data_IF_958462525894
#
_entry.id   IF_958462525894
#
_cell.length_a   1.000
_cell.length_b   1.000
_cell.length_c   1.000
_cell.angle_alpha   90.00
_cell.angle_beta   90.00
_cell.angle_gamma   90.00
#
_symmetry.space_group_name_H-M   'P 1'
#
loop_
_entity.id
_entity.type
_entity.pdbx_description
1 polymer ?
#
# COMPACT_ATOMS: atom_id res chain seq x y z
N UNK A 1 -23.07 -14.99 5.99
CA UNK A 1 -22.99 -13.71 5.63
C UNK A 1 -22.51 -13.93 3.66
N UNK A 2 -23.40 -13.09 3.09
CA UNK A 2 -22.97 -12.89 1.30
C UNK A 2 -21.43 -13.28 1.46
N UNK A 3 -21.10 -13.95 0.29
CA UNK A 3 -19.52 -13.61 -0.35
C UNK A 3 -19.40 -12.24 -0.82
N UNK A 4 -18.69 -11.54 -1.49
CA UNK A 4 -18.18 -10.37 -2.03
C UNK A 4 -17.37 -10.93 -2.99
N UNK A 5 -17.82 -10.96 -4.50
CA UNK A 5 -16.91 -11.33 -5.58
C UNK A 5 -15.89 -9.75 -6.07
N UNK A 6 -14.85 -10.25 -6.43
CA UNK A 6 -14.23 -9.58 -7.09
C UNK A 6 -12.71 -9.73 -7.96
N UNK A 7 -12.31 -9.21 -8.11
CA UNK A 7 -10.62 -9.84 -9.30
C UNK A 7 -9.53 -8.63 -8.96
N UNK A 8 -8.47 -9.67 -9.16
CA UNK A 8 -7.14 -8.72 -9.26
C UNK A 8 -6.66 -8.86 -10.71
N UNK A 9 -6.99 -7.88 -11.27
CA UNK A 9 -6.59 -7.49 -12.65
C UNK A 9 -5.09 -7.33 -12.61
N UNK A 10 -4.56 -7.13 -11.97
CA UNK A 10 -2.78 -6.74 -12.32
C UNK A 10 -2.81 -5.94 -11.07
N UNK A 11 -1.21 -6.87 -10.69
CA UNK A 11 -0.39 -6.91 -9.24
C UNK A 11 1.44 -6.45 -9.71
N UNK A 12 2.10 -5.75 -8.79
CA UNK A 12 3.22 -6.17 -9.00
C UNK A 12 3.78 -5.71 -7.21
N UNK A 13 4.77 -6.23 -7.05
CA UNK A 13 5.32 -6.48 -5.89
C UNK A 13 7.08 -6.11 -5.57
N UNK A 14 7.65 -5.88 -4.66
CA UNK A 14 8.77 -6.16 -4.02
C UNK A 14 8.99 -6.48 -2.88
N UNK A 15 10.53 -6.89 -2.28
CA UNK A 15 10.61 -7.93 -1.25
C UNK A 15 11.98 -7.18 -0.88
N UNK A 16 13.24 -6.67 -1.53
CA UNK A 16 14.15 -6.05 -0.79
C UNK A 16 14.30 -4.50 -1.97
N UNK A 17 15.14 -3.64 -1.49
CA UNK A 17 15.50 -2.70 -1.39
C UNK A 17 16.78 -2.34 -3.23
N UNK A 18 17.02 -3.20 -3.31
CA UNK A 18 17.53 -3.69 -5.07
C UNK A 18 16.50 -3.99 -5.91
N UNK A 19 14.82 -4.14 -5.83
CA UNK A 19 14.19 -4.13 -7.14
C UNK A 19 13.82 -2.79 -6.38
N UNK A 20 13.87 -1.44 -6.50
CA UNK A 20 13.26 -0.32 -5.92
C UNK A 20 13.62 0.53 -7.43
N UNK A 21 12.92 1.02 -8.30
CA UNK A 21 13.20 1.25 -9.88
C UNK A 21 12.33 3.23 -9.13
N UNK A 22 12.84 4.09 -9.03
CA UNK A 22 12.02 5.45 -9.08
C UNK A 22 12.68 6.18 -10.01
N UNK A 23 13.79 5.73 -11.11
CA UNK A 23 13.95 5.72 -12.26
C UNK A 23 13.55 7.28 -12.97
N UNK A 24 12.47 7.06 -13.25
CA UNK A 24 11.20 7.94 -14.18
C UNK A 24 11.10 9.49 -12.92
N UNK A 25 11.48 9.36 -11.66
CA UNK A 25 11.56 10.42 -10.93
C UNK A 25 12.54 11.17 -11.19
N UNK A 26 12.95 12.30 -10.75
CA UNK A 26 13.61 13.75 -11.49
C UNK A 26 14.78 13.56 -9.88
N UNK A 27 15.89 13.42 -10.39
CA UNK A 27 16.83 13.24 -8.69
C UNK A 27 16.60 14.26 -7.93
N UNK A 28 16.37 15.61 -8.09
CA UNK A 28 16.49 16.35 -6.79
C UNK A 28 14.61 15.80 -6.32
N UNK A 29 13.70 15.66 -7.03
CA UNK A 29 12.42 15.23 -6.22
C UNK A 29 12.53 13.77 -5.48
N UNK A 30 13.21 12.74 -5.95
CA UNK A 30 13.87 11.76 -5.69
C UNK A 30 14.37 11.65 -4.28
N UNK A 31 15.81 12.62 -4.28
CA UNK A 31 16.47 12.60 -2.83
C UNK A 31 15.19 12.88 -1.87
N UNK A 32 13.98 13.67 -2.00
CA UNK A 32 13.50 13.38 -1.22
C UNK A 32 12.29 12.78 -0.65
N UNK A 33 12.26 11.74 -0.79
CA UNK A 33 11.32 10.70 -1.32
C UNK A 33 12.13 9.00 -0.02
N UNK A 34 11.47 8.84 0.94
CA UNK A 34 11.78 8.19 1.88
C UNK A 34 12.32 7.15 1.24
N UNK A 35 12.66 5.43 2.19
CA UNK A 35 12.60 4.23 1.74
C UNK A 35 11.44 3.86 1.26
N UNK A 36 10.13 3.80 2.53
CA UNK A 36 9.04 3.92 1.94
C UNK A 36 8.33 4.44 1.23
N UNK A 37 8.76 5.39 0.48
CA UNK A 37 7.79 6.58 -0.84
C UNK A 37 8.83 5.59 -1.86
N UNK A 38 9.78 5.42 -2.10
CA UNK A 38 10.46 4.60 -3.17
C UNK A 38 9.89 3.54 -3.34
N UNK A 39 9.35 2.43 -2.23
CA UNK A 39 9.06 1.09 -2.59
C UNK A 39 7.61 1.52 -3.22
N UNK A 40 7.12 1.76 -2.10
CA UNK A 40 5.40 2.28 -2.65
C UNK A 40 5.65 2.34 -4.16
N UNK A 41 6.22 3.72 -4.37
CA UNK A 41 5.81 4.28 -6.00
C UNK A 41 6.60 3.25 -6.58
N UNK A 42 7.16 2.67 -6.59
CA UNK A 42 8.03 1.89 -7.42
C UNK A 42 6.87 0.35 -7.62
N UNK A 43 5.74 -0.14 -7.11
CA UNK A 43 4.75 -1.15 -7.24
C UNK A 43 3.84 -0.09 -7.71
N UNK A 44 3.06 1.00 -7.16
CA UNK A 44 2.40 1.53 -7.58
C UNK A 44 2.40 1.92 -9.81
N UNK A 45 3.13 2.77 -9.62
CA UNK A 45 3.59 2.79 -11.29
C UNK A 45 3.67 1.66 -12.11
N UNK A 46 4.16 0.57 -11.65
CA UNK A 46 4.10 -0.68 -12.42
C UNK A 46 2.86 -1.49 -12.79
N UNK A 47 1.74 -0.96 -11.74
CA UNK A 47 0.33 -1.31 -12.19
C UNK A 47 -0.59 -0.47 -12.64
N UNK A 48 -0.44 0.78 -12.09
CA UNK A 48 -1.27 1.80 -12.82
C UNK A 48 -1.24 2.01 -14.17
N UNK A 49 -2.45 2.04 -14.74
CA UNK A 49 -2.93 2.71 -15.99
C UNK A 49 -3.46 3.58 -16.07
N UNK A 50 -3.52 4.82 -16.47
CA UNK A 50 -4.55 6.03 -16.33
C UNK A 50 -5.91 6.23 -16.31
N UNK A 51 -6.60 4.74 -16.80
CA UNK A 51 -7.48 4.73 -17.30
C UNK A 51 -8.31 4.00 -15.79
N UNK A 52 -9.65 4.34 -15.61
CA UNK A 52 -10.95 3.52 -14.97
C UNK A 52 -10.31 3.60 -12.95
N UNK A 53 -9.64 4.13 -13.06
CA UNK A 53 -9.59 3.95 -11.04
C UNK A 53 -10.15 4.93 -10.70
N UNK A 54 -10.91 4.54 -9.38
CA UNK A 54 -12.19 5.39 -8.88
C UNK A 54 -11.45 5.98 -7.65
N UNK A 55 -10.80 5.53 -6.86
CA UNK A 55 -10.00 5.47 -5.97
C UNK A 55 -9.01 4.70 -5.78
N UNK A 56 -7.65 5.28 -4.79
CA UNK A 56 -6.80 4.57 -4.10
C UNK A 56 -6.75 4.43 -2.61
N UNK A 57 -6.33 3.54 -2.41
CA UNK A 57 -5.71 2.64 -1.10
C UNK A 57 -4.59 2.54 -0.73
N UNK A 58 -3.89 3.23 -0.05
CA UNK A 58 -2.55 2.97 0.81
C UNK A 58 -2.99 2.60 1.95
N UNK A 59 -1.93 1.50 2.26
CA UNK A 59 -2.08 0.91 3.84
C UNK A 59 -0.78 0.80 4.38
N UNK A 60 -0.01 0.90 5.38
CA UNK A 60 1.46 -0.06 6.03
C UNK A 60 1.19 0.29 7.42
N UNK A 61 1.36 -0.85 8.37
CA UNK A 61 1.87 -1.17 9.35
C UNK A 61 2.44 0.33 9.94
N UNK A 62 3.30 0.41 9.98
CA UNK A 62 4.49 1.36 10.25
C UNK A 62 4.40 2.64 9.99
N UNK A 63 4.30 2.91 8.44
CA UNK A 63 4.15 4.47 7.78
C UNK A 63 5.44 5.28 7.64
N UNK A 64 5.73 5.95 7.71
CA UNK A 64 6.49 6.99 7.62
C UNK A 64 7.37 7.03 9.62
N UNK A 65 7.44 5.74 9.82
CA UNK A 65 8.41 5.44 11.90
C UNK A 65 9.62 6.61 11.56
N UNK A 66 10.67 6.06 10.61
CA UNK A 66 12.09 6.86 10.59
C UNK A 66 11.99 7.82 10.34
N UNK A 67 11.13 8.33 9.99
CA UNK A 67 10.44 10.13 9.77
C UNK A 67 10.33 10.56 10.91
N UNK A 68 9.26 10.37 11.42
CA UNK A 68 8.45 10.69 12.82
C UNK A 68 9.59 10.45 13.71
N UNK A 69 10.22 9.70 14.24
CA UNK A 69 11.29 9.27 15.11
C UNK A 69 12.36 10.48 15.00
N UNK A 70 13.00 10.65 13.71
CA UNK A 70 13.76 11.76 14.00
C UNK A 70 13.46 13.07 14.08
N UNK A 71 11.84 13.31 13.21
CA UNK A 71 11.49 14.63 13.95
C UNK A 71 11.24 14.78 15.46
N UNK A 72 10.62 14.08 16.23
CA UNK A 72 10.70 13.80 17.26
C UNK A 72 11.86 14.39 18.36
N UNK A 73 13.43 13.46 17.56
CA UNK A 73 14.32 13.57 18.31
C UNK A 73 15.09 14.95 17.56
N UNK A 74 14.58 15.87 17.04
CA UNK A 74 14.47 16.62 16.77
C UNK A 74 14.31 17.87 17.53
N UNK A 75 12.96 17.62 17.50
CA UNK A 75 12.22 18.37 18.69
C UNK A 75 12.81 18.25 19.98
N UNK A 76 13.15 17.10 20.47
CA UNK A 76 13.92 17.52 21.92
C UNK A 76 14.55 18.12 22.02
N UNK A 77 15.35 18.32 21.00
CA UNK A 77 16.92 18.45 21.21
C UNK A 77 16.93 20.26 20.87
N UNK A 78 16.01 20.63 20.02
CA UNK A 78 16.09 22.25 20.09
C UNK A 78 14.77 23.05 19.69
N UNK A 79 13.67 22.34 20.27
CA UNK A 79 12.46 22.70 20.64
C UNK A 79 11.56 23.30 19.22
N UNK A 80 11.82 22.65 17.91
CA UNK A 80 11.57 22.94 16.72
C UNK A 80 11.72 21.68 15.89
N UNK A 81 10.89 21.76 14.83
CA UNK A 81 10.85 21.07 13.51
C UNK A 81 10.99 21.69 12.16
N UNK A 82 11.90 20.92 11.18
CA UNK A 82 11.57 21.43 9.78
C UNK A 82 10.10 21.03 9.28
N UNK A 83 9.43 22.17 8.49
CA UNK A 83 8.03 22.18 8.61
C UNK A 83 8.36 21.15 7.17
N UNK A 84 9.17 21.16 5.93
CA UNK A 84 9.60 20.54 5.11
C UNK A 84 9.43 18.46 5.52
N UNK A 85 10.54 18.26 6.29
CA UNK A 85 10.47 17.12 7.12
C UNK A 85 8.72 16.56 8.15
N UNK A 86 8.50 17.30 8.12
CA UNK A 86 6.90 17.20 9.07
C UNK A 86 6.15 17.00 7.61
N UNK A 87 6.14 17.96 6.44
CA UNK A 87 4.73 17.52 5.50
C UNK A 87 5.20 16.29 4.75
N UNK A 88 6.21 15.40 4.91
CA UNK A 88 6.52 14.12 4.51
C UNK A 88 7.06 13.40 5.42
N UNK A 89 6.57 13.50 6.56
CA UNK A 89 6.54 12.51 7.40
C UNK A 89 5.04 11.90 7.81
N UNK A 90 3.83 12.19 7.09
CA UNK A 90 2.71 11.75 7.40
C UNK A 90 2.25 10.28 6.70
N UNK A 91 1.54 9.57 7.56
CA UNK A 91 1.36 8.22 7.03
C UNK A 91 0.53 8.40 5.43
N UNK A 92 0.31 9.41 4.75
CA UNK A 92 -0.48 9.87 3.54
C UNK A 92 0.63 10.50 2.56
N UNK A 93 1.40 10.51 2.92
CA UNK A 93 2.77 11.24 1.73
C UNK A 93 2.77 9.94 1.05
N UNK A 94 3.09 8.75 0.54
CA UNK A 94 3.17 8.12 -0.72
C UNK A 94 2.44 8.56 -1.55
N UNK A 95 1.17 8.13 -1.06
CA UNK A 95 -0.30 8.23 -2.19
C UNK A 95 -0.45 9.80 -2.72
N UNK A 96 -0.77 10.69 -1.38
CA UNK A 96 -0.44 11.83 -1.81
C UNK A 96 0.51 12.75 -2.98
N UNK A 97 1.95 12.23 -2.37
CA UNK A 97 2.59 11.70 -3.74
C UNK A 97 2.62 12.12 -5.14
N UNK A 98 1.81 10.72 -4.92
CA UNK A 98 1.63 9.78 -6.09
C UNK A 98 0.79 10.91 -7.13
N UNK A 99 -0.69 11.25 -6.38
CA UNK A 99 -2.00 11.89 -7.03
C UNK A 99 -1.33 12.70 -7.61
N UNK A 100 -0.08 14.16 -6.64
CA UNK A 100 -0.12 15.32 -7.32
C UNK A 100 0.99 14.79 -8.52
N UNK A 101 1.96 14.15 -8.23
CA UNK A 101 2.84 13.72 -9.56
C UNK A 101 2.50 13.49 -10.56
N UNK A 102 1.00 12.60 -10.74
CA UNK A 102 0.14 12.24 -11.92
C UNK A 102 -0.71 13.33 -12.06
N UNK A 103 -0.90 14.26 -11.75
CA UNK A 103 -1.87 15.35 -11.89
C UNK A 103 -3.52 14.46 -11.63
N UNK A 104 -3.64 13.62 -10.64
CA UNK A 104 -5.07 12.81 -10.14
C UNK A 104 -5.98 13.64 -9.82
N UNK A 105 -6.94 13.93 -9.85
CA UNK A 105 -7.98 14.21 -9.01
C UNK A 105 -9.10 12.86 -8.59
N UNK A 106 -8.18 12.17 -7.87
CA UNK A 106 -9.34 10.79 -7.57
C UNK A 106 -9.28 10.76 -5.82
N UNK A 107 -10.10 10.14 -5.49
CA UNK A 107 -10.11 9.73 -3.61
C UNK A 107 -9.19 9.13 -3.24
N UNK A 108 -8.18 9.42 -2.05
CA UNK A 108 -7.93 8.18 -1.74
C UNK A 108 -7.80 8.20 0.01
N UNK A 109 -7.66 7.12 0.21
CA UNK A 109 -7.48 6.53 1.34
C UNK A 109 -6.05 6.43 2.40
N UNK A 110 -5.47 6.97 3.30
CA UNK A 110 -4.10 6.31 3.85
C UNK A 110 -4.49 5.42 5.46
N UNK A 111 -4.46 4.06 5.34
CA UNK A 111 -4.85 3.53 7.08
C UNK A 111 -3.54 2.54 7.40
N UNK A 112 -3.91 2.74 8.47
CA UNK A 112 -3.27 1.64 9.36
C UNK A 112 -3.87 0.84 10.33
N UNK A 113 -3.55 -0.73 10.74
CA UNK A 113 -4.63 -1.45 11.43
C UNK A 113 -3.60 -2.22 12.03
N UNK A 114 -2.39 -2.07 12.64
CA UNK A 114 -1.37 -2.63 12.94
C UNK A 114 -0.51 -3.53 11.89
N UNK A 115 -0.48 -4.94 12.29
CA UNK A 115 -0.45 -6.20 11.76
C UNK A 115 -0.91 -6.44 10.99
N UNK A 116 -2.28 -6.19 11.20
CA UNK A 116 -3.45 -6.49 10.11
C UNK A 116 -3.53 -5.36 9.18
N UNK A 117 -2.88 -4.29 8.68
CA UNK A 117 -2.90 -3.30 7.92
C UNK A 117 -3.22 -4.00 6.11
N UNK A 118 -2.26 -4.92 5.86
CA UNK A 118 -2.25 -5.41 4.79
C UNK A 118 -4.10 -5.90 4.51
N UNK A 119 -4.49 -6.62 5.28
CA UNK A 119 -6.36 -7.03 5.47
C UNK A 119 -7.20 -6.26 5.00
N UNK A 120 -6.58 -5.17 5.64
CA UNK A 120 -8.01 -3.85 6.07
C UNK A 120 -7.88 -2.89 5.16
N UNK A 121 -7.04 -3.17 4.16
CA UNK A 121 -6.54 -2.32 2.90
C UNK A 121 -7.13 -2.68 1.69
N UNK A 122 -7.08 -3.96 1.77
CA UNK A 122 -7.74 -5.12 1.01
C UNK A 122 -9.13 -4.85 1.13
N UNK A 123 -9.62 -5.28 2.30
CA UNK A 123 -11.19 -5.08 2.85
C UNK A 123 -11.97 -3.29 2.00
N UNK A 124 -11.35 -2.16 2.46
CA UNK A 124 -11.30 -1.25 2.02
C UNK A 124 -12.09 -1.33 0.17
N UNK A 125 -10.74 -1.72 -0.69
CA UNK A 125 -10.48 -1.57 -1.27
C UNK A 125 -11.37 -2.50 -2.40
N UNK A 126 -12.44 -3.43 -1.90
CA UNK A 126 -13.84 -4.44 -2.35
C UNK A 126 -14.92 -3.59 -2.67
N UNK A 127 -15.13 -2.17 -2.47
CA UNK A 127 -16.18 -1.48 -2.84
C UNK A 127 -16.22 -0.68 -4.22
N UNK A 128 -14.87 -0.62 -4.55
CA UNK A 128 -14.64 0.47 -5.97
C UNK A 128 -13.56 -0.25 -6.66
N UNK A 129 -13.59 0.43 -8.03
CA UNK A 129 -12.27 0.09 -9.11
C UNK A 129 -10.84 0.81 -8.59
N UNK A 130 -10.31 -0.02 -7.60
CA UNK A 130 -9.02 0.48 -6.64
C UNK A 130 -7.55 0.18 -7.19
N UNK A 131 -6.65 1.25 -7.24
CA UNK A 131 -5.67 1.49 -6.91
C UNK A 131 -4.93 1.11 -5.72
N UNK A 132 -5.14 -0.36 -5.14
CA UNK A 132 -4.18 -0.60 -3.57
C UNK A 132 -2.66 -0.83 -3.42
N UNK A 133 -2.22 -0.20 -2.37
CA UNK A 133 -0.91 -0.29 -2.29
C UNK A 133 -0.90 -0.46 -1.04
N UNK A 134 -0.19 -1.65 -0.42
CA UNK A 134 0.35 -1.97 1.15
C UNK A 134 2.20 -1.61 0.74
N UNK A 135 2.62 -0.80 1.93
CA UNK A 135 4.13 -0.96 1.80
C UNK A 135 4.47 -0.82 3.54
N UNK A 136 5.92 -1.33 3.57
CA UNK A 136 6.22 -1.26 4.88
C UNK A 136 7.79 -1.61 4.93
N UNK A 137 8.44 -0.93 5.59
CA UNK A 137 9.94 -1.59 5.98
C UNK A 137 10.53 -1.22 6.90
N UNK A 138 9.50 -1.77 7.96
CA UNK A 138 10.11 -1.76 9.24
C UNK A 138 11.19 -3.40 9.75
N UNK A 139 10.56 -4.43 9.06
CA UNK A 139 11.21 -5.39 8.80
C UNK A 139 11.32 -6.02 7.63
N UNK A 140 12.56 -5.21 6.75
CA UNK A 140 12.66 -5.30 5.24
C UNK A 140 11.61 -4.86 4.62
N UNK A 141 12.02 -4.81 3.66
CA UNK A 141 11.44 -3.69 2.28
C UNK A 141 10.33 -4.65 2.16
N UNK A 142 9.21 -4.09 1.82
CA UNK A 142 7.72 -5.14 1.50
C UNK A 142 7.07 -3.76 0.99
N UNK A 143 6.56 -4.48 -0.67
CA UNK A 143 6.09 -3.49 -1.20
C UNK A 143 4.91 -3.78 -2.15
N UNK A 144 3.89 -4.19 -2.34
CA UNK A 144 2.78 -4.79 -3.35
C UNK A 144 1.86 -3.79 -3.65
N UNK A 145 1.11 -3.79 -5.36
CA UNK A 145 -0.06 -2.74 -5.33
C UNK A 145 -0.69 -3.83 -6.66
N UNK A 146 -1.60 -3.40 -6.04
CA UNK A 146 -3.14 -4.21 -7.30
C UNK A 146 -4.19 -3.28 -7.89
N UNK A 147 -4.64 -3.76 -9.17
CA UNK A 147 -5.65 -3.50 -9.48
C UNK A 147 -7.15 -4.04 -9.03
N UNK A 148 -7.76 -3.43 -8.18
CA UNK A 148 -8.72 -4.49 -7.46
C UNK A 148 -10.50 -3.95 -7.97
N UNK A 149 -11.04 -4.96 -9.18
CA UNK A 149 -12.42 -4.43 -9.33
C UNK A 149 -13.21 -5.20 -8.67
N UNK A 150 -14.34 -4.85 -8.22
CA UNK A 150 -15.32 -5.67 -7.38
C UNK A 150 -16.54 -5.83 -8.22
N UNK A 151 -17.66 -7.12 -8.14
CA UNK A 151 -18.45 -7.66 -8.56
C UNK A 151 -18.03 -8.38 -9.89
N UNK A 152 -16.34 -8.78 -10.07
CA UNK A 152 -16.14 -9.33 -11.35
C UNK A 152 -15.90 -10.80 -10.47
N UNK A 153 -15.71 -11.85 -11.81
CA UNK A 153 -15.47 -13.41 -11.11
C UNK A 153 -13.88 -13.75 -11.17
N UNK A 154 -14.09 -14.22 -9.90
CA UNK A 154 -12.50 -14.67 -9.89
C UNK A 154 -11.64 -15.63 -8.91
N UNK A 155 -11.90 -13.92 -7.56
CA UNK A 155 -11.84 -14.50 -6.22
C UNK A 155 -13.50 -13.75 -5.61
N UNK A 156 -13.43 -14.39 -4.37
CA UNK A 156 -14.21 -14.16 -3.54
C UNK A 156 -13.74 -13.95 -1.59
N UNK A 157 -14.58 -12.70 -1.44
CA UNK A 157 -14.12 -12.35 0.12
C UNK A 157 -15.26 -13.00 0.99
N UNK A 158 -14.90 -13.66 2.31
CA UNK A 158 -16.23 -14.23 3.21
C UNK A 158 -15.56 -13.80 4.43
N UNK A 159 -16.29 -12.92 5.20
CA UNK A 159 -15.93 -12.23 6.51
C UNK A 159 -15.78 -13.12 8.00
N UNK A 160 -14.43 -12.83 8.74
CA UNK A 160 -14.38 -13.97 9.54
C UNK A 160 -13.31 -13.50 10.07
N UNK A 161 -12.96 -14.47 11.11
CA UNK A 161 -11.68 -13.96 12.08
C UNK A 161 -10.27 -14.98 11.79
N UNK A 162 -9.10 -14.77 11.25
CA UNK A 162 -8.46 -15.75 11.06
C UNK A 162 -7.05 -14.73 11.62
N UNK A 163 -5.90 -16.24 11.70
CA UNK A 163 -4.85 -15.74 12.59
C UNK A 163 -3.71 -16.07 11.28
N UNK A 164 -2.92 -15.38 10.73
CA UNK A 164 -2.11 -15.60 9.86
C UNK A 164 -1.91 -14.73 8.62
N UNK A 165 -2.73 -13.34 8.82
CA UNK A 165 -1.70 -12.20 7.99
C UNK A 165 -0.55 -11.88 8.12
N UNK A 166 -0.14 -12.77 6.88
CA UNK A 166 1.34 -12.34 6.37
C UNK A 166 1.62 -11.65 4.68
N UNK A 167 2.62 -11.13 4.61
CA UNK A 167 3.06 -10.13 3.22
C UNK A 167 3.30 -10.94 2.17
N UNK A 168 4.43 -12.54 2.46
CA UNK A 168 4.84 -13.77 2.07
C UNK A 168 3.34 -14.66 1.95
N UNK A 169 2.65 -14.67 2.91
CA UNK A 169 1.22 -15.28 1.83
C UNK A 169 0.45 -14.84 1.27
N UNK A 170 0.51 -13.30 1.34
CA UNK A 170 -0.42 -12.89 0.56
C UNK A 170 0.12 -12.65 -0.91
N UNK A 171 1.46 -12.78 -1.58
CA UNK A 171 2.28 -12.70 -2.25
C UNK A 171 1.94 -14.34 -3.00
N UNK A 172 1.91 -15.35 -2.04
CA UNK A 172 1.59 -16.48 -2.67
C UNK A 172 0.42 -16.61 -3.10
N UNK A 173 -0.60 -16.00 -2.53
CA UNK A 173 -2.01 -15.96 -3.13
C UNK A 173 -2.16 -15.63 -4.48
N UNK A 174 -1.15 -14.16 -4.73
CA UNK A 174 -1.91 -13.42 -5.85
C UNK A 174 -0.76 -14.57 -6.86
N UNK A 175 0.27 -15.34 -6.90
CA UNK A 175 0.93 -16.23 -7.39
C UNK A 175 -0.13 -17.48 -7.67
N UNK A 176 -1.47 -17.11 -7.69
CA UNK A 176 -1.60 -18.79 -6.76
C UNK A 176 -1.00 -20.25 -6.58
N UNK A 177 -0.30 -19.71 -5.80
CA UNK A 177 0.81 -21.07 -5.07
C UNK A 177 -0.40 -21.58 -3.93
N UNK A 178 -1.22 -19.99 -3.54
CA UNK A 178 -2.33 -20.78 -2.30
C UNK A 178 -3.45 -20.54 -2.61
N UNK A 179 -4.54 -20.83 -2.06
CA UNK A 179 -5.96 -21.01 -2.65
C UNK A 179 -6.52 -20.18 -1.71
N UNK A 180 -6.23 -19.69 -0.68
CA UNK A 180 -6.40 -18.82 0.49
C UNK A 180 -5.81 -17.84 0.87
N UNK A 181 -6.39 -16.57 1.06
CA UNK A 181 -5.41 -15.27 2.11
C UNK A 181 -5.88 -15.57 3.31
N UNK A 182 -5.63 -15.60 4.18
CA UNK A 182 -6.23 -15.01 5.54
C UNK A 182 -6.22 -14.36 6.27
N UNK A 183 -7.25 -13.26 6.76
CA UNK A 183 -6.93 -12.06 7.93
C UNK A 183 -7.85 -12.15 8.97
N UNK A 184 -7.33 -10.93 9.62
CA UNK A 184 -7.89 -10.73 11.02
C UNK A 184 -9.71 -10.45 10.42
N UNK A 185 -9.53 -10.14 9.66
CA UNK A 185 -11.28 -9.75 9.24
C UNK A 185 -12.14 -10.91 8.01
N UNK A 186 -11.39 -11.71 7.51
CA UNK A 186 -11.60 -12.57 7.24
C UNK A 186 -10.84 -13.31 5.67
N UNK A 187 -11.43 -13.96 4.53
CA UNK A 187 -10.56 -14.77 4.30
C UNK A 187 -10.95 -14.52 2.17
N UNK A 188 -9.46 -14.65 1.60
CA UNK A 188 -9.98 -14.51 0.32
C UNK A 188 -9.66 -15.35 -0.48
N UNK A 189 -10.29 -16.29 -1.56
CA UNK A 189 -10.13 -17.17 -1.93
C UNK A 189 -10.62 -17.29 -3.11
N UNK A 190 -10.36 -18.19 -4.39
CA UNK A 190 -10.41 -18.44 -5.61
C UNK A 190 -11.68 -19.20 -6.05
N UNK A 191 -12.06 -18.86 -7.24
CA UNK A 191 -13.79 -19.01 -6.89
C UNK A 191 -13.47 -20.60 -8.46
#
# INVERSE_FOLDING_TARGET
>A
MKNLPFCIEKFSYIVSEEQIDVSFISPLVRRKLSLLDKAALTTMFKVFELQDVEEIVFSSECGEFTRLDNLIKQYQEFGETSPATFSTSVHNYPVSFFTLYNKLNLPYCALSAGKSSLGAGLIKSLQKRTLFTYADIYDGVKSVSCIISPNKSGLEFSGGSYVNESFENFIAFLKEDKKEFLTEFGKFFYV
#
